data_IF_216842733333
#
_entry.id   IF_216842733333
#
_cell.length_a   1.000
_cell.length_b   1.000
_cell.length_c   1.000
_cell.angle_alpha   90.00
_cell.angle_beta   90.00
_cell.angle_gamma   90.00
#
_symmetry.space_group_name_H-M   'P 1'
#
loop_
_entity.id
_entity.type
_entity.pdbx_description
1 polymer ?
#
# COMPACT_ATOMS: atom_id res chain seq x y z
N UNK A 1 -49.33 12.17 3.77
CA UNK A 1 -48.56 11.39 3.74
C UNK A 1 -46.88 11.52 4.17
N UNK A 2 -46.90 10.78 5.03
CA UNK A 2 -46.04 11.08 6.46
C UNK A 2 -44.26 11.41 5.89
N UNK A 3 -43.90 12.54 6.69
CA UNK A 3 -42.40 12.85 6.31
C UNK A 3 -41.37 12.05 6.76
N UNK A 4 -41.96 11.07 7.29
CA UNK A 4 -40.86 9.87 7.94
C UNK A 4 -40.32 9.05 7.07
N UNK A 5 -40.65 9.11 5.73
CA UNK A 5 -40.06 8.43 4.71
C UNK A 5 -38.75 8.73 4.30
N UNK A 6 -38.07 9.89 4.63
CA UNK A 6 -37.07 10.70 4.37
C UNK A 6 -35.87 10.31 5.66
N UNK A 7 -36.00 9.23 6.41
CA UNK A 7 -35.16 8.70 7.40
C UNK A 7 -35.22 7.73 6.63
N UNK A 8 -34.05 7.83 5.83
CA UNK A 8 -33.08 6.93 4.92
C UNK A 8 -31.84 6.61 6.31
N UNK A 9 -32.18 6.00 7.20
CA UNK A 9 -31.27 5.85 7.77
C UNK A 9 -29.94 5.36 7.11
N UNK A 10 -28.71 6.34 7.52
CA UNK A 10 -27.71 6.30 6.43
C UNK A 10 -26.94 4.77 6.82
N UNK A 11 -27.42 3.79 6.15
CA UNK A 11 -26.83 2.41 5.68
C UNK A 11 -25.35 2.94 6.34
N UNK A 12 -24.74 2.55 7.47
CA UNK A 12 -23.51 2.18 8.00
C UNK A 12 -22.57 1.89 6.62
N UNK A 13 -22.18 2.21 6.33
CA UNK A 13 -21.28 2.29 4.95
C UNK A 13 -20.50 1.89 5.71
N UNK A 14 -19.41 1.00 5.85
CA UNK A 14 -18.16 0.26 6.46
C UNK A 14 -17.00 1.37 6.46
N UNK A 15 -17.09 2.80 7.16
CA UNK A 15 -16.64 3.81 6.80
C UNK A 15 -15.10 3.25 7.81
N UNK A 16 -13.67 3.64 6.51
CA UNK A 16 -12.36 3.05 6.68
C UNK A 16 -12.48 4.28 8.19
N UNK A 17 -11.81 4.25 9.30
CA UNK A 17 -11.05 5.25 9.90
C UNK A 17 -10.38 6.06 9.40
N UNK A 18 -9.81 6.96 9.34
CA UNK A 18 -8.72 8.29 9.09
C UNK A 18 -7.50 7.72 9.63
N UNK A 19 -7.60 7.11 10.76
CA UNK A 19 -6.52 6.23 11.40
C UNK A 19 -5.75 5.42 10.21
N UNK A 20 -6.92 3.58 9.95
CA UNK A 20 -6.76 3.48 9.08
C UNK A 20 -6.43 3.20 7.68
N UNK A 21 -7.06 4.66 7.36
CA UNK A 21 -6.99 4.95 6.01
C UNK A 21 -5.37 5.30 6.24
N UNK A 22 -4.55 6.11 6.89
CA UNK A 22 -3.32 6.49 6.97
C UNK A 22 -2.56 5.34 6.95
N UNK A 23 -3.09 4.10 7.94
CA UNK A 23 -2.53 3.27 7.86
C UNK A 23 -2.34 2.65 6.58
N UNK A 24 -3.43 2.04 5.59
CA UNK A 24 -3.42 1.47 4.55
C UNK A 24 -2.44 2.84 3.51
N UNK A 25 -2.24 3.94 3.82
CA UNK A 25 -1.59 4.54 3.05
C UNK A 25 0.15 4.29 3.29
N UNK A 26 0.07 3.99 4.57
CA UNK A 26 2.30 3.88 5.16
C UNK A 26 2.64 2.59 4.47
N UNK A 27 1.47 1.18 5.28
CA UNK A 27 1.19 0.39 4.55
C UNK A 27 1.65 -0.07 3.01
N UNK A 28 0.92 0.21 2.59
CA UNK A 28 1.01 0.56 0.86
C UNK A 28 2.06 1.10 0.38
N UNK A 29 3.09 1.81 1.28
CA UNK A 29 4.49 2.69 0.78
C UNK A 29 5.55 1.65 1.34
N UNK A 30 5.21 0.53 2.52
CA UNK A 30 6.26 -0.43 2.92
C UNK A 30 6.25 -1.47 2.29
N UNK A 31 6.51 -1.57 0.88
CA UNK A 31 6.65 -2.98 0.19
C UNK A 31 8.00 -3.44 0.73
N UNK A 32 7.87 -5.09 -0.04
CA UNK A 32 9.02 -5.76 0.28
C UNK A 32 10.31 -5.32 0.16
N UNK A 33 10.54 -4.64 -0.67
CA UNK A 33 11.91 -3.50 -0.71
C UNK A 33 12.38 -2.52 0.43
N UNK A 34 11.16 -2.40 1.60
CA UNK A 34 11.81 -1.41 3.05
C UNK A 34 12.96 -2.57 3.09
N UNK A 35 12.78 -4.16 3.42
CA UNK A 35 13.10 -5.17 4.17
C UNK A 35 14.40 -6.13 3.42
N UNK A 36 14.44 -5.85 2.23
CA UNK A 36 15.41 -6.38 1.34
C UNK A 36 16.75 -5.47 0.32
N UNK A 37 15.78 -4.46 -0.11
CA UNK A 37 16.74 -3.48 -0.32
C UNK A 37 17.63 -2.42 0.41
N UNK A 38 16.95 -2.36 1.82
CA UNK A 38 17.18 -1.39 2.43
C UNK A 38 18.90 -1.85 3.06
N UNK A 39 19.42 -3.36 3.22
CA UNK A 39 20.23 -3.69 3.23
C UNK A 39 21.36 -4.11 2.46
N UNK A 40 21.11 -4.16 0.92
CA UNK A 40 21.70 -3.58 0.11
C UNK A 40 21.99 -2.43 -0.04
N UNK A 41 21.40 -1.05 0.09
CA UNK A 41 21.43 0.29 0.30
C UNK A 41 22.33 0.49 1.21
N UNK A 42 22.09 -0.28 2.40
CA UNK A 42 23.29 -0.16 3.64
C UNK A 42 24.59 -0.38 3.05
N UNK A 43 25.04 -1.66 2.18
CA UNK A 43 26.26 -2.09 1.77
C UNK A 43 26.63 -1.39 0.86
N UNK A 44 26.13 -0.19 0.18
CA UNK A 44 26.06 0.71 -1.22
C UNK A 44 27.15 1.57 -0.48
N UNK A 45 25.71 2.23 -0.26
CA UNK A 45 25.67 3.69 1.03
C UNK A 45 25.93 4.27 2.19
N UNK A 46 26.21 2.91 3.12
CA UNK A 46 27.17 2.63 4.04
C UNK A 46 26.20 4.13 4.72
N UNK A 47 26.84 4.62 5.91
CA UNK A 47 26.21 5.36 6.70
C UNK A 47 25.68 6.89 6.12
N UNK A 48 25.66 6.94 4.30
CA UNK A 48 24.82 8.01 4.04
C UNK A 48 23.15 7.48 3.65
N UNK A 49 23.08 6.35 4.00
CA UNK A 49 21.73 5.65 3.81
C UNK A 49 20.35 6.54 4.34
N UNK A 50 20.56 7.71 5.33
CA UNK A 50 19.51 8.37 5.84
C UNK A 50 19.63 9.78 5.26
N UNK A 51 20.77 10.04 4.52
CA UNK A 51 20.98 10.94 3.40
C UNK A 51 20.43 10.87 2.18
N UNK A 52 20.42 9.73 1.56
CA UNK A 52 19.74 9.20 0.28
C UNK A 52 18.07 9.12 0.52
N UNK A 53 18.03 8.48 1.91
CA UNK A 53 16.23 8.30 2.06
C UNK A 53 15.77 10.05 2.50
N UNK A 54 16.30 10.56 2.98
CA UNK A 54 15.67 12.55 3.22
C UNK A 54 15.67 12.93 1.90
N UNK A 55 16.48 13.02 0.65
CA UNK A 55 16.33 12.82 -0.70
C UNK A 55 15.14 12.92 -1.43
N UNK A 56 14.77 11.46 -0.92
CA UNK A 56 13.65 10.45 -1.31
C UNK A 56 12.60 10.86 -0.83
N UNK A 57 12.45 11.29 0.05
CA UNK A 57 11.63 12.16 1.03
C UNK A 57 10.84 13.31 0.80
N UNK A 58 11.66 14.07 0.56
CA UNK A 58 11.76 15.50 0.31
C UNK A 58 10.90 15.52 -1.45
N UNK A 59 11.59 14.40 -2.28
CA UNK A 59 10.85 14.42 -3.61
C UNK A 59 9.39 13.65 -3.41
N UNK A 60 9.32 12.51 -2.46
CA UNK A 60 8.05 12.27 -2.48
C UNK A 60 7.08 12.99 -1.77
N UNK A 61 7.51 13.75 -0.45
CA UNK A 61 6.63 15.27 -0.59
C UNK A 61 5.55 16.06 -1.47
N UNK A 62 6.40 16.27 -2.81
CA UNK A 62 5.82 17.11 -3.52
C UNK A 62 4.64 16.53 -4.37
N UNK A 63 4.53 15.22 -4.39
CA UNK A 63 3.75 13.84 -4.84
C UNK A 63 3.05 14.14 -3.89
N UNK A 64 2.71 13.70 -2.76
CA UNK A 64 1.85 14.02 -1.52
C UNK A 64 0.79 14.78 -1.36
N UNK A 65 1.68 16.08 -1.30
CA UNK A 65 1.16 17.22 -1.11
C UNK A 65 0.01 17.51 -2.89
N UNK A 66 0.79 17.35 -3.89
CA UNK A 66 0.04 17.28 -4.67
C UNK A 66 -1.76 16.38 -4.68
N UNK A 67 -1.13 15.73 -4.48
CA UNK A 67 -2.67 14.46 -4.18
C UNK A 67 -3.82 14.97 -2.86
N UNK A 68 -2.72 15.24 -1.81
CA UNK A 68 -3.14 16.13 -0.93
C UNK A 68 -4.89 16.89 -1.17
N UNK A 69 -4.04 18.04 -2.01
CA UNK A 69 -4.59 19.42 -2.31
C UNK A 69 -5.84 18.81 -2.99
N UNK A 70 -5.33 17.82 -4.26
CA UNK A 70 -6.50 17.55 -5.26
C UNK A 70 -7.72 16.39 -4.56
N UNK A 71 -7.32 15.70 -3.60
CA UNK A 71 -8.13 15.03 -2.83
C UNK A 71 -9.10 15.93 -1.70
N UNK A 72 -8.69 17.04 -1.44
CA UNK A 72 -9.12 18.48 -0.88
C UNK A 72 -10.42 19.37 -1.63
N UNK A 73 -9.94 18.91 -2.98
CA UNK A 73 -10.62 20.10 -3.74
C UNK A 73 -11.71 19.28 -4.50
N UNK A 74 -11.41 17.93 -4.36
CA UNK A 74 -12.32 16.77 -5.51
C UNK A 74 -13.15 15.20 -4.47
N UNK A 75 -13.79 15.48 -3.48
CA UNK A 75 -13.86 14.51 -2.67
C UNK A 75 -14.95 13.65 -2.84
N UNK A 76 -14.18 12.22 -3.60
CA UNK A 76 -14.53 11.43 -4.56
C UNK A 76 -14.07 10.31 -3.96
N UNK A 77 -14.87 9.30 -3.72
CA UNK A 77 -14.45 7.81 -3.52
C UNK A 77 -14.29 7.11 -4.76
N UNK A 78 -13.24 7.38 -5.49
CA UNK A 78 -12.44 7.47 -7.00
C UNK A 78 -11.26 7.30 -7.17
N UNK A 79 -10.85 8.57 -5.61
CA UNK A 79 -9.11 8.41 -6.00
C UNK A 79 -8.56 8.86 -7.30
N UNK A 80 -7.32 8.34 -7.44
CA UNK A 80 -6.31 8.97 -8.45
C UNK A 80 -7.23 8.88 -9.82
N UNK A 81 -7.83 7.60 -9.89
CA UNK A 81 -8.82 8.16 -11.04
C UNK A 81 -9.37 8.99 -11.65
N UNK A 82 -9.97 9.58 -10.83
CA UNK A 82 -11.10 10.58 -10.81
C UNK A 82 -10.60 11.89 -10.63
N UNK A 83 -9.09 12.03 -10.11
CA UNK A 83 -8.64 13.33 -10.53
C UNK A 83 -7.87 13.62 -11.79
N UNK A 84 -7.62 12.38 -12.52
CA UNK A 84 -7.08 12.58 -13.78
C UNK A 84 -8.50 12.92 -14.34
N UNK A 85 -9.43 12.51 -14.45
CA UNK A 85 -10.63 12.61 -15.25
C UNK A 85 -11.45 14.67 -14.92
N UNK A 86 -11.20 14.60 -13.68
CA UNK A 86 -11.62 16.13 -13.44
C UNK A 86 -10.73 16.95 -13.71
N UNK A 87 -9.18 16.68 -13.72
CA UNK A 87 -8.27 17.70 -14.24
C UNK A 87 -7.92 17.46 -15.75
N UNK A 88 -8.68 16.81 -16.57
CA UNK A 88 -8.14 16.79 -17.95
C UNK A 88 -9.57 16.58 -18.62
N UNK A 89 -10.97 16.29 -18.00
CA UNK A 89 -11.66 15.97 -18.92
C UNK A 89 -11.95 14.40 -19.16
N UNK A 90 -13.13 14.05 -19.22
CA UNK A 90 -13.40 12.50 -19.78
C UNK A 90 -12.85 12.53 -20.99
N UNK A 91 -12.22 11.63 -21.44
CA UNK A 91 -11.54 11.58 -22.75
C UNK A 91 -10.29 10.92 -22.91
N UNK A 92 -9.36 10.92 -24.18
CA UNK A 92 -8.38 9.82 -24.62
C UNK A 92 -7.38 9.93 -23.64
N UNK A 93 -7.06 11.26 -23.41
CA UNK A 93 -6.06 11.23 -22.40
C UNK A 93 -6.28 11.16 -20.74
N UNK A 94 -7.09 10.96 -20.01
CA UNK A 94 -7.95 10.47 -19.06
C UNK A 94 -8.11 9.26 -18.91
N UNK A 95 -8.37 8.42 -19.83
CA UNK A 95 -8.49 7.24 -19.87
C UNK A 95 -6.96 6.70 -20.32
N UNK A 96 -6.22 6.93 -20.96
CA UNK A 96 -4.77 6.98 -20.89
C UNK A 96 -3.79 6.51 -20.01
N UNK A 97 -4.39 7.55 -19.60
CA UNK A 97 -3.37 7.74 -17.77
C UNK A 97 -3.85 7.08 -16.78
N UNK A 98 -5.58 6.49 -16.85
CA UNK A 98 -6.05 5.50 -16.17
C UNK A 98 -5.82 4.24 -16.46
N UNK A 99 -5.70 3.75 -17.35
CA UNK A 99 -4.97 2.63 -17.90
C UNK A 99 -3.39 2.30 -17.83
N UNK A 100 -2.96 3.37 -17.44
CA UNK A 100 -1.29 3.36 -17.27
C UNK A 100 -1.34 3.02 -15.47
N UNK A 101 -2.42 3.61 -14.67
CA UNK A 101 -2.32 3.75 -13.27
C UNK A 101 -2.99 2.24 -13.09
N UNK A 102 -4.04 2.08 -13.61
CA UNK A 102 -4.27 0.44 -13.65
C UNK A 102 -3.11 -0.50 -13.85
N UNK A 103 -2.25 -0.70 -14.88
CA UNK A 103 -1.17 -1.54 -14.74
C UNK A 103 -0.17 -0.91 -14.07
N UNK A 104 0.00 -0.11 -13.31
CA UNK A 104 0.92 0.42 -12.01
C UNK A 104 0.36 -0.60 -10.91
N UNK A 105 -1.02 -0.48 -10.41
CA UNK A 105 -1.11 -1.22 -10.06
C UNK A 105 -1.10 -2.38 -9.56
N UNK A 106 -1.18 -3.28 -10.94
CA UNK A 106 -0.75 -4.74 -11.17
C UNK A 106 0.55 -5.24 -10.99
N UNK A 107 0.94 -4.36 -11.42
CA UNK A 107 2.53 -4.33 -11.26
C UNK A 107 3.36 -4.26 -9.84
N UNK A 108 2.63 -3.46 -8.80
CA UNK A 108 2.61 -3.29 -7.65
C UNK A 108 2.24 -4.36 -7.10
N UNK A 109 0.69 -4.92 -6.87
CA UNK A 109 0.67 -5.94 -6.21
C UNK A 109 1.07 -6.94 -6.88
N UNK A 110 2.03 -7.72 -7.92
CA UNK A 110 2.74 -8.34 -8.46
C UNK A 110 4.07 -8.33 -7.83
N UNK A 111 4.85 -7.08 -7.64
CA UNK A 111 6.06 -6.65 -6.30
C UNK A 111 5.60 -7.77 -5.32
N UNK A 112 4.58 -6.92 -4.30
CA UNK A 112 4.51 -7.56 -3.19
C UNK A 112 4.14 -9.16 -2.97
N UNK A 113 3.42 -9.41 -4.08
CA UNK A 113 3.67 -11.28 -3.96
C UNK A 113 4.83 -11.71 -4.28
N UNK A 114 5.75 -11.56 -5.01
CA UNK A 114 7.17 -11.66 -5.55
C UNK A 114 8.32 -11.52 -4.18
N UNK A 115 7.85 -10.52 -3.66
CA UNK A 115 8.42 -10.44 -2.38
C UNK A 115 8.39 -11.22 -0.62
N UNK A 116 6.82 -11.24 -0.94
CA UNK A 116 6.32 -12.58 0.12
C UNK A 116 6.77 -13.65 -0.05
N UNK A 117 6.98 -13.79 -1.32
CA UNK A 117 7.77 -15.20 -1.76
C UNK A 117 8.75 -15.38 -1.28
N UNK A 118 9.62 -14.39 -1.49
CA UNK A 118 11.12 -14.40 -1.61
C UNK A 118 11.61 -14.48 -0.26
N UNK A 119 10.64 -13.92 0.51
CA UNK A 119 10.64 -13.85 2.31
C UNK A 119 10.17 -15.46 2.75
N UNK A 120 9.46 -15.78 2.24
CA UNK A 120 8.86 -16.94 2.47
C UNK A 120 10.03 -18.17 2.15
N UNK A 121 10.77 -18.09 0.82
CA UNK A 121 11.88 -19.09 0.19
C UNK A 121 13.37 -19.05 1.40
N UNK A 122 13.43 -17.87 1.76
CA UNK A 122 14.81 -17.11 2.62
C UNK A 122 14.11 -18.27 3.91
N UNK A 123 13.22 -17.97 4.69
CA UNK A 123 12.62 -18.57 6.06
C UNK A 123 12.45 -19.90 5.89
N UNK A 124 12.51 -20.73 4.88
CA UNK A 124 12.71 -22.32 4.63
C UNK A 124 13.62 -22.67 3.98
N UNK A 125 15.28 -21.85 4.05
CA UNK A 125 16.25 -22.43 3.95
C UNK A 125 16.50 -22.00 2.34
N UNK A 126 16.44 -21.37 1.39
CA UNK A 126 16.21 -20.98 0.23
C UNK A 126 16.40 -22.04 -1.06
N UNK A 127 15.91 -23.14 -0.69
CA UNK A 127 15.59 -24.24 -1.28
C UNK A 127 14.25 -24.91 -1.95
N UNK A 128 13.43 -24.16 -1.59
CA UNK A 128 11.96 -24.21 -2.87
C UNK A 128 12.27 -24.19 -3.61
N UNK A 129 11.35 -25.63 -4.23
CA UNK A 129 11.45 -26.00 -5.89
C UNK A 129 10.60 -25.21 -6.12
N UNK A 130 11.02 -24.22 -7.74
CA UNK A 130 10.04 -23.01 -8.59
C UNK A 130 8.93 -23.81 -9.03
N UNK A 131 8.28 -24.84 -8.85
CA UNK A 131 6.89 -25.38 -8.78
C UNK A 131 6.44 -24.82 -7.39
N UNK A 132 6.42 -25.15 -6.25
CA UNK A 132 6.04 -24.85 -4.67
C UNK A 132 6.12 -23.15 -4.84
N UNK A 133 7.06 -22.42 -4.90
CA UNK A 133 7.00 -20.77 -4.82
C UNK A 133 6.09 -20.58 -6.17
N UNK A 134 5.65 -21.00 -6.90
CA UNK A 134 4.42 -20.35 -7.98
C UNK A 134 3.11 -21.00 -7.08
N UNK A 135 3.28 -21.97 -6.46
CA UNK A 135 1.59 -22.22 -5.38
C UNK A 135 2.09 -21.65 -4.90
N UNK A 136 2.94 -20.93 -4.07
CA UNK A 136 2.74 -20.06 -2.26
C UNK A 136 2.28 -18.91 -3.37
N UNK A 137 2.82 -18.41 -4.41
CA UNK A 137 2.39 -17.51 -4.89
C UNK A 137 1.09 -17.31 -5.39
N UNK A 138 0.30 -18.46 -6.08
CA UNK A 138 -1.24 -18.50 -6.31
C UNK A 138 -2.09 -18.42 -4.96
N UNK A 139 -1.76 -19.22 -4.16
CA UNK A 139 -2.15 -19.35 -3.08
C UNK A 139 -2.13 -17.99 -2.14
N UNK A 140 -1.20 -17.17 -2.16
CA UNK A 140 -1.38 -15.77 -1.68
C UNK A 140 -2.53 -15.32 -1.99
N UNK A 141 -2.04 -14.94 -3.45
CA UNK A 141 -3.26 -13.97 -4.64
C UNK A 141 -4.67 -13.94 -3.99
N UNK A 142 -4.99 -15.44 -4.09
CA UNK A 142 -6.33 -16.26 -3.78
C UNK A 142 -6.44 -15.77 -2.29
N UNK A 143 -5.53 -16.25 -1.29
CA UNK A 143 -6.38 -15.58 0.27
C UNK A 143 -6.64 -13.67 0.32
N UNK A 144 -5.50 -13.38 -0.37
CA UNK A 144 -5.48 -11.74 -0.83
C UNK A 144 -6.57 -11.09 -1.61
N UNK A 145 -6.87 -11.69 -2.55
CA UNK A 145 -8.11 -11.65 -3.23
C UNK A 145 -9.73 -11.97 -2.08
N UNK A 146 -9.08 -12.75 -1.49
CA UNK A 146 -10.76 -13.21 -0.67
C UNK A 146 -11.00 -12.63 0.72
N UNK A 147 -9.27 -11.95 1.22
CA UNK A 147 -9.84 -11.06 2.32
C UNK A 147 -10.12 -9.89 1.48
N UNK A 148 -10.02 -9.23 0.21
CA UNK A 148 -10.38 -7.88 -0.57
C UNK A 148 -12.00 -8.20 -0.10
N UNK A 149 -13.16 -9.68 -0.54
CA UNK A 149 -13.88 -9.58 -0.78
C UNK A 149 -15.00 -9.85 0.69
N UNK A 150 -13.99 -9.97 1.85
CA UNK A 150 -14.74 -9.60 2.97
C UNK A 150 -15.18 -8.00 3.38
N UNK A 151 -14.21 -7.54 3.06
CA UNK A 151 -14.62 -5.98 3.01
C UNK A 151 -13.24 -5.40 3.37
N UNK A 152 -13.60 -3.72 3.23
CA UNK A 152 -12.92 -2.82 3.43
C UNK A 152 -12.01 -2.52 4.95
N UNK A 153 -13.09 -2.58 5.58
CA UNK A 153 -12.77 -2.43 7.43
C UNK A 153 -12.30 -3.63 7.92
N UNK A 154 -12.20 -4.86 7.37
CA UNK A 154 -11.08 -6.29 8.18
C UNK A 154 -10.02 -5.41 7.79
N UNK A 155 -9.39 -5.29 6.49
CA UNK A 155 -8.21 -4.81 5.69
C UNK A 155 -7.63 -3.77 6.61
N UNK A 156 -8.59 -2.94 6.67
CA UNK A 156 -7.75 -1.66 7.19
C UNK A 156 -7.54 -1.61 9.17
N UNK A 157 -8.13 -2.78 9.53
CA UNK A 157 -8.05 -3.34 10.92
C UNK A 157 -6.63 -4.22 10.75
N UNK A 158 -6.25 -5.06 9.80
CA UNK A 158 -5.26 -5.78 9.73
C UNK A 158 -4.19 -5.06 9.31
N UNK A 159 -4.14 -3.92 8.63
CA UNK A 159 -3.21 -3.34 8.14
C UNK A 159 -2.86 -2.08 9.68
N UNK A 160 -3.26 -1.65 10.07
CA UNK A 160 -3.57 -1.02 11.24
C UNK A 160 -2.64 -1.71 12.18
N UNK A 161 -2.67 -3.01 12.95
CA UNK A 161 -2.18 -4.16 13.27
C UNK A 161 -0.89 -4.26 12.57
N UNK A 162 -0.44 -4.76 11.37
CA UNK A 162 0.50 -4.86 10.93
C UNK A 162 1.93 -3.81 11.25
N UNK A 163 0.89 -2.66 10.85
CA UNK A 163 2.30 -1.69 11.16
C UNK A 163 2.41 -0.84 12.55
N UNK A 164 1.77 -1.71 13.52
CA UNK A 164 1.66 -1.47 14.24
C UNK A 164 3.34 -2.18 15.40
N UNK A 165 2.82 -3.73 14.54
CA UNK A 165 4.57 -4.78 14.81
C UNK A 165 5.27 -4.38 14.16
N UNK A 166 5.67 -3.86 12.37
CA UNK A 166 6.88 -3.76 12.16
C UNK A 166 7.35 -2.23 12.78
N UNK A 167 6.52 -1.08 13.25
CA UNK A 167 7.09 -0.18 14.35
C UNK A 167 7.77 -0.58 15.23
N UNK A 168 7.25 -1.67 16.03
CA UNK A 168 7.53 -2.30 17.61
C UNK A 168 9.35 -2.87 16.87
N UNK A 169 9.20 -4.04 15.64
CA UNK A 169 9.97 -5.01 15.28
C UNK A 169 11.14 -3.55 14.68
N UNK A 170 11.07 -2.37 14.29
CA UNK A 170 12.23 -1.68 13.81
C UNK A 170 12.97 -0.87 15.00
N UNK A 171 12.04 -0.45 15.59
CA UNK A 171 12.09 -0.13 17.27
C UNK A 171 13.81 -0.81 18.05
N UNK A 172 12.77 -2.38 18.23
CA UNK A 172 13.67 -3.23 18.96
C UNK A 172 15.34 -3.43 17.73
N UNK A 173 15.00 -3.24 16.78
CA UNK A 173 16.18 -3.87 15.70
C UNK A 173 17.45 -2.42 16.04
N UNK A 174 16.58 -1.07 15.87
CA UNK A 174 17.15 0.25 16.41
C UNK A 174 18.00 -0.24 18.02
N UNK A 175 17.26 -0.67 18.47
CA UNK A 175 18.01 -0.75 19.92
C UNK A 175 19.13 -1.64 20.31
N UNK A 176 19.26 -2.71 19.79
CA UNK A 176 19.76 -3.70 19.60
C UNK A 176 21.24 -3.07 19.01
N UNK A 177 21.16 -2.46 18.02
CA UNK A 177 21.65 -2.00 16.93
C UNK A 177 23.37 -0.79 17.96
N UNK A 178 22.47 -0.55 18.95
CA UNK A 178 23.06 0.65 19.64
C UNK A 178 24.20 -0.08 20.55
N UNK A 179 24.39 -1.69 20.87
CA UNK A 179 25.25 -2.53 21.67
C UNK A 179 25.92 -2.93 20.47
#
# INVERSE_FOLDING_TARGET
>A
MSADLLKQNPKQTQDISLFSATALGIGGMMGAGLYSLLGLASSHAGTHVPLAFLVGAIAASFSVYSYAKLGAAFPSSGGGATFTVMSFGPGMISGGINIFQYIAYLIAAALYAAGFVEYTNSLFGGNLSPITLKCITAALILICTFINLLGPSLVGKAETFAIGLVVISLLVFSAMGFH
#
